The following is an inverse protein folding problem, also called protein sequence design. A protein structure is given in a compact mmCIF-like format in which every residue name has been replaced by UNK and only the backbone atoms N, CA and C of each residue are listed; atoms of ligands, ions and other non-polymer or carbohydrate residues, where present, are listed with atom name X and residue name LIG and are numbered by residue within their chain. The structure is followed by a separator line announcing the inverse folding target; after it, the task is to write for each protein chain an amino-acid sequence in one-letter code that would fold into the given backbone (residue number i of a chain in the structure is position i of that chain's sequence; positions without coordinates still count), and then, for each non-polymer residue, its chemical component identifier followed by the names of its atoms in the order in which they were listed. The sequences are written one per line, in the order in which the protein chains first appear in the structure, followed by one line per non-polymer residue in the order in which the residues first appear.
data_IF_200825315047
#
_entry.id   IF_200825315047
#
_cell.length_a   1.000
_cell.length_b   1.000
_cell.length_c   1.000
_cell.angle_alpha   90.00
_cell.angle_beta   90.00
_cell.angle_gamma   90.00
#
_symmetry.space_group_name_H-M   'P 1'
#
loop_
_entity.id
_entity.type
_entity.pdbx_description
1 polymer ?
#
# COMPACT_ATOMS: atom_id res chain seq x y z
N UNK A 1 -11.58 4.38 -3.59
CA UNK A 1 -10.45 4.39 -2.80
C UNK A 1 -10.80 5.64 -2.05
N UNK A 2 -11.31 6.56 -2.00
CA UNK A 2 -11.52 8.02 -1.23
C UNK A 2 -12.99 7.70 -0.12
N UNK A 3 -13.73 6.50 -0.46
CA UNK A 3 -14.87 6.54 0.58
C UNK A 3 -14.38 5.44 1.59
N UNK A 4 -12.60 4.94 1.55
CA UNK A 4 -12.62 4.44 3.04
C UNK A 4 -11.82 5.40 4.14
N UNK A 5 -11.63 6.49 3.61
CA UNK A 5 -10.46 7.04 4.50
C UNK A 5 -11.63 7.58 5.97
N UNK A 6 -12.50 7.38 5.94
CA UNK A 6 -13.33 7.83 6.92
C UNK A 6 -13.76 6.90 7.97
N UNK A 7 -13.28 5.80 7.78
CA UNK A 7 -14.23 4.83 8.55
C UNK A 7 -13.50 4.05 10.06
N UNK A 8 -11.83 4.79 9.66
CA UNK A 8 -10.94 4.10 11.03
C UNK A 8 -10.62 5.10 11.55
N UNK A 9 -11.14 6.25 11.78
CA UNK A 9 -10.74 7.26 13.14
C UNK A 9 -11.40 6.31 14.11
N UNK A 10 -9.85 5.67 15.07
CA UNK A 10 -10.18 5.21 16.50
C UNK A 10 -10.82 6.04 17.51
N UNK A 11 -12.28 5.63 18.10
CA UNK A 11 -12.90 6.06 19.21
C UNK A 11 -12.11 6.80 20.17
N UNK A 12 -11.29 6.80 20.41
CA UNK A 12 -9.89 6.93 21.28
C UNK A 12 -9.57 8.16 21.19
N UNK A 13 -9.07 8.56 19.73
CA UNK A 13 -8.52 9.71 19.36
C UNK A 13 -9.44 11.15 19.20
N UNK A 14 -10.91 10.87 18.90
CA UNK A 14 -11.66 11.65 18.84
C UNK A 14 -11.82 12.30 20.02
N UNK A 15 -12.02 11.58 21.03
CA UNK A 15 -12.61 12.01 22.34
C UNK A 15 -11.12 13.30 23.11
N UNK A 16 -10.29 12.87 22.52
CA UNK A 16 -9.44 14.58 22.88
C UNK A 16 -9.84 15.59 21.94
N UNK A 17 -9.82 15.16 21.44
CA UNK A 17 -10.30 16.59 19.77
C UNK A 17 -11.34 17.11 20.01
N UNK A 18 -12.31 16.21 20.48
CA UNK A 18 -13.81 16.56 20.72
C UNK A 18 -13.72 18.24 21.85
N UNK A 19 -12.57 17.95 22.66
CA UNK A 19 -12.41 18.98 23.91
C UNK A 19 -12.08 20.43 22.96
N UNK A 20 -11.49 20.87 22.11
CA UNK A 20 -11.29 21.53 21.68
C UNK A 20 -12.13 22.19 20.09
N UNK A 21 -12.73 21.02 20.14
CA UNK A 21 -14.10 21.74 19.18
C UNK A 21 -15.31 21.51 19.66
N UNK A 22 -16.23 22.70 19.50
CA UNK A 22 -17.46 23.14 19.71
C UNK A 22 -18.58 22.21 19.27
N UNK A 23 -17.79 21.43 17.52
CA UNK A 23 -19.32 20.55 17.00
C UNK A 23 -18.07 19.56 17.02
N UNK A 24 -18.20 17.65 17.62
CA UNK A 24 -17.47 16.76 16.79
C UNK A 24 -17.45 16.48 15.66
N UNK A 25 -18.54 16.88 15.18
CA UNK A 25 -18.53 16.93 13.21
C UNK A 25 -17.05 17.22 12.69
N UNK A 26 -16.50 19.00 13.54
CA UNK A 26 -15.30 19.95 13.15
C UNK A 26 -14.31 18.81 13.67
N UNK A 27 -14.53 18.58 14.78
CA UNK A 27 -13.45 17.38 15.38
C UNK A 27 -13.01 16.93 14.05
N UNK A 28 -13.94 15.82 13.53
CA UNK A 28 -13.76 14.56 12.87
C UNK A 28 -13.24 14.61 11.44
N UNK A 29 -13.79 16.43 10.51
CA UNK A 29 -13.25 16.86 9.46
C UNK A 29 -11.38 17.66 9.96
N UNK A 30 -11.14 18.40 10.81
CA UNK A 30 -9.65 18.46 11.56
C UNK A 30 -9.23 17.44 11.28
N UNK A 31 -9.22 16.30 11.85
CA UNK A 31 -8.10 15.11 12.20
C UNK A 31 -8.09 14.36 11.03
N UNK A 32 -9.60 14.39 9.63
CA UNK A 32 -9.21 13.85 8.75
C UNK A 32 -8.41 14.52 7.48
N UNK A 33 -8.64 15.87 7.70
CA UNK A 33 -7.64 16.85 6.63
C UNK A 33 -5.98 16.70 7.18
N UNK A 34 -5.90 16.59 8.37
CA UNK A 34 -4.53 16.59 9.12
C UNK A 34 -4.36 15.01 9.06
N UNK A 35 -4.69 14.15 9.09
CA UNK A 35 -4.29 12.72 8.81
C UNK A 35 -3.77 12.68 6.79
N UNK A 36 -5.09 13.30 6.18
CA UNK A 36 -4.81 13.45 5.17
C UNK A 36 -3.50 14.00 4.31
N UNK A 37 -3.12 15.07 4.78
CA UNK A 37 -1.93 15.66 4.94
C UNK A 37 -0.58 15.17 5.10
N UNK A 38 -0.93 14.61 6.70
CA UNK A 38 0.44 13.79 6.68
C UNK A 38 0.38 12.40 5.95
N UNK A 39 -0.29 11.81 5.91
CA UNK A 39 -0.24 10.21 4.89
C UNK A 39 0.25 11.24 3.46
N UNK A 40 -0.06 11.79 2.89
CA UNK A 40 0.33 12.20 1.87
C UNK A 40 1.89 12.72 1.71
N UNK A 41 2.50 13.76 2.87
CA UNK A 41 3.91 14.30 2.87
C UNK A 41 4.82 12.93 3.34
N UNK A 42 4.21 11.93 4.11
CA UNK A 42 5.18 10.75 3.93
C UNK A 42 5.53 9.88 3.47
N UNK A 43 4.35 9.83 1.95
CA UNK A 43 4.30 9.56 0.66
C UNK A 43 5.45 9.28 -0.47
N UNK A 44 5.56 10.88 -0.09
CA UNK A 44 6.14 11.29 -0.80
C UNK A 44 7.79 11.64 -0.22
N UNK A 45 7.89 11.50 1.23
CA UNK A 45 8.97 11.64 1.52
C UNK A 45 8.97 13.70 1.45
N UNK A 46 8.64 14.29 2.13
CA UNK A 46 8.57 15.47 2.02
C UNK A 46 9.03 15.98 2.98
N UNK A 47 9.81 17.38 2.84
CA UNK A 47 10.70 17.77 4.03
C UNK A 47 10.08 19.05 5.11
N UNK A 48 10.72 18.86 5.99
CA UNK A 48 9.65 20.01 6.91
C UNK A 48 9.68 20.70 6.50
N UNK A 49 10.78 21.71 5.88
CA UNK A 49 10.33 23.49 5.41
C UNK A 49 9.23 23.18 4.27
N UNK A 50 9.05 21.88 3.39
CA UNK A 50 8.31 22.33 2.08
C UNK A 50 6.66 22.03 2.84
N UNK A 51 6.27 21.21 3.75
CA UNK A 51 5.56 20.95 4.56
C UNK A 51 5.11 22.14 5.00
N UNK A 52 6.19 23.11 6.00
CA UNK A 52 4.95 24.16 6.58
C UNK A 52 4.91 25.22 5.41
N UNK A 53 5.80 25.38 4.20
CA UNK A 53 5.37 25.74 3.00
C UNK A 53 3.53 25.77 2.75
N UNK A 54 3.69 24.51 2.51
CA UNK A 54 2.19 23.89 1.93
C UNK A 54 1.14 24.55 2.92
N UNK A 55 1.43 24.08 4.19
CA UNK A 55 0.29 24.60 5.68
C UNK A 55 0.08 26.01 5.34
N UNK A 56 1.02 26.65 5.40
CA UNK A 56 0.78 28.20 5.01
C UNK A 56 0.26 28.48 3.71
N UNK A 57 0.33 28.13 2.75
CA UNK A 57 -0.22 27.91 1.74
C UNK A 57 -1.74 27.40 1.91
N UNK A 58 -2.22 26.96 2.63
CA UNK A 58 -3.92 26.23 3.61
C UNK A 58 -4.45 27.33 4.14
N UNK A 59 -3.66 28.47 4.59
CA UNK A 59 -4.14 29.48 5.23
C UNK A 59 -3.36 29.06 6.93
N UNK A 60 -2.42 28.14 7.15
CA UNK A 60 -2.11 28.04 8.60
C UNK A 60 -1.26 29.34 8.77
N UNK A 61 -1.37 29.74 10.59
CA UNK A 61 -0.41 30.70 10.76
C UNK A 61 0.88 29.92 10.78
N UNK A 62 2.28 30.47 10.91
CA UNK A 62 3.40 29.76 10.92
C UNK A 62 3.77 29.29 12.26
N UNK A 63 3.54 29.44 13.16
CA UNK A 63 3.49 28.80 14.33
C UNK A 63 2.72 27.58 14.65
N UNK A 64 1.41 27.45 14.09
CA UNK A 64 0.83 25.95 14.05
C UNK A 64 1.49 25.17 13.03
N UNK A 65 2.10 26.11 11.78
CA UNK A 65 2.48 25.22 10.42
C UNK A 65 3.46 24.39 11.26
N UNK A 66 4.20 25.14 11.46
CA UNK A 66 5.61 24.98 12.32
C UNK A 66 5.80 23.70 13.28
N UNK A 67 4.42 23.49 14.31
CA UNK A 67 4.40 22.65 15.45
C UNK A 67 3.93 21.49 14.59
N UNK A 68 3.02 21.63 13.60
CA UNK A 68 2.72 19.97 12.96
C UNK A 68 3.39 19.93 12.14
N UNK A 69 4.46 20.25 11.71
CA UNK A 69 5.61 19.73 10.89
C UNK A 69 6.51 19.30 11.35
N UNK A 70 7.26 19.69 12.84
CA UNK A 70 8.00 18.87 13.50
C UNK A 70 7.10 17.85 14.08
N UNK A 71 5.47 17.56 14.50
CA UNK A 71 4.82 16.21 15.01
C UNK A 71 5.35 15.48 13.38
N UNK A 72 5.12 15.93 12.51
CA UNK A 72 5.41 15.21 11.16
C UNK A 72 7.17 14.91 11.21
N UNK A 73 7.72 15.09 10.95
CA UNK A 73 9.01 15.11 10.74
C UNK A 73 9.16 13.72 11.93
N UNK A 74 9.07 14.36 13.46
CA UNK A 74 9.02 12.99 14.45
C UNK A 74 8.11 11.69 14.25
N UNK A 75 7.70 11.82 13.90
CA UNK A 75 6.73 10.58 13.49
C UNK A 75 7.01 9.95 12.02
N UNK A 76 7.24 10.32 10.83
CA UNK A 76 7.46 10.40 9.36
C UNK A 76 7.85 9.00 9.35
N UNK A 77 8.42 7.89 9.64
CA UNK A 77 9.03 6.90 9.71
C UNK A 77 8.31 6.17 10.15
N UNK A 78 7.14 6.16 11.36
CA UNK A 78 6.68 5.49 11.69
C UNK A 78 5.22 5.14 10.30
N UNK A 79 4.63 7.03 10.24
CA UNK A 79 4.16 6.64 9.22
C UNK A 79 4.22 5.86 8.11
N UNK A 80 5.40 5.89 7.92
CA UNK A 80 5.48 5.36 6.39
C UNK A 80 5.75 4.13 6.80
N UNK A 81 6.00 3.23 7.35
CA UNK A 81 5.83 1.91 7.94
C UNK A 81 4.68 1.24 8.16
N UNK A 82 3.36 1.81 8.68
CA UNK A 82 2.26 1.69 8.67
C UNK A 82 1.64 1.90 7.26
N UNK A 83 2.15 2.79 6.76
CA UNK A 83 1.90 3.10 4.89
C UNK A 83 2.42 1.72 4.28
N UNK A 84 3.55 1.02 4.83
CA UNK A 84 4.13 -0.28 3.92
C UNK A 84 3.88 -1.36 4.62
N UNK A 85 3.04 -1.38 6.13
CA UNK A 85 2.49 -2.76 6.27
C UNK A 85 1.24 -2.89 5.83
N UNK A 86 0.56 -1.49 5.22
CA UNK A 86 -1.00 -1.44 4.85
C UNK A 86 -0.69 -1.32 3.47
N UNK A 87 -0.13 -1.56 3.01
CA UNK A 87 0.27 -1.65 1.02
C UNK A 87 -0.48 -3.09 1.08
N UNK A 88 -1.08 -2.68 -0.48
CA UNK A 88 -0.80 -4.06 -1.56
C UNK A 88 0.41 -5.29 -1.34
N UNK A 89 0.85 -6.27 -0.98
CA UNK A 89 1.86 -6.85 -1.07
C UNK A 89 1.22 -7.94 -2.26
N UNK A 90 2.25 -8.28 -3.51
CA UNK A 90 1.60 -9.53 -4.16
C UNK A 90 1.84 -10.80 -3.04
N UNK A 91 1.21 -11.92 -3.05
CA UNK A 91 1.13 -12.95 -2.61
C UNK A 91 2.81 -13.97 -2.37
N UNK A 92 3.81 -13.93 -1.77
CA UNK A 92 4.61 -14.75 -1.84
C UNK A 92 4.63 -16.23 -2.45
N UNK A 93 5.80 -16.66 -3.04
CA UNK A 93 5.60 -17.94 -3.12
C UNK A 93 6.18 -18.77 -2.43
N UNK A 94 5.60 -19.45 -1.53
CA UNK A 94 6.05 -20.40 -0.66
C UNK A 94 6.50 -21.53 -1.30
N UNK A 95 6.12 -22.36 -2.50
CA UNK A 95 6.76 -23.58 -3.25
C UNK A 95 6.36 -23.50 -4.69
N UNK A 96 7.27 -23.89 -5.11
CA UNK A 96 7.60 -24.17 -6.88
C UNK A 96 7.42 -25.40 -6.96
N UNK A 97 6.15 -26.03 -7.74
CA UNK A 97 6.34 -27.46 -8.82
C UNK A 97 6.50 -27.44 -9.95
N UNK A 98 7.15 -28.05 -10.81
CA UNK A 98 7.05 -28.17 -12.49
C UNK A 98 6.49 -29.70 -12.76
N UNK A 99 6.06 -29.80 -14.07
CA UNK A 99 5.80 -30.97 -14.83
C UNK A 99 5.80 -30.66 -15.99
N UNK A 100 6.03 -32.14 -17.08
CA UNK A 100 6.27 -31.50 -18.41
C UNK A 100 5.35 -32.37 -18.52
N UNK A 101 3.83 -32.68 -18.89
CA UNK A 101 2.96 -33.20 -19.40
C UNK A 101 2.91 -33.92 -20.25
N UNK A 102 3.16 -33.07 -21.18
CA UNK A 102 3.70 -33.89 -22.44
C UNK A 102 4.99 -33.00 -23.74
N UNK A 103 5.27 -33.15 -24.50
CA UNK A 103 6.74 -32.69 -24.98
C UNK A 103 6.04 -31.04 -25.57
N UNK A 104 5.16 -31.24 -25.68
CA UNK A 104 4.16 -29.44 -25.46
C UNK A 104 3.51 -29.05 -24.49
N UNK A 105 3.29 -29.20 -23.76
CA UNK A 105 2.87 -28.76 -22.59
C UNK A 105 2.68 -28.99 -20.86
N UNK A 106 3.60 -27.43 -20.64
CA UNK A 106 4.33 -27.66 -19.24
C UNK A 106 3.17 -27.07 -18.13
N UNK A 107 3.00 -27.89 -16.84
CA UNK A 107 2.04 -27.62 -15.79
C UNK A 107 2.87 -27.01 -14.66
N UNK A 108 2.92 -25.84 -14.27
CA UNK A 108 3.65 -25.09 -13.38
C UNK A 108 2.71 -25.05 -11.93
N UNK A 109 3.02 -25.50 -10.97
CA UNK A 109 2.16 -24.76 -9.59
C UNK A 109 3.01 -24.32 -9.00
N UNK A 110 2.17 -23.27 -8.16
CA UNK A 110 2.88 -22.51 -7.38
C UNK A 110 2.04 -22.59 -5.82
N UNK A 111 2.55 -23.23 -4.80
CA UNK A 111 1.78 -22.55 -3.75
C UNK A 111 2.25 -21.31 -2.72
N UNK A 112 1.34 -20.26 -2.69
CA UNK A 112 1.37 -19.01 -2.12
C UNK A 112 1.06 -18.87 -0.79
N UNK A 113 1.62 -17.76 0.20
CA UNK A 113 1.58 -17.40 1.29
C UNK A 113 -0.15 -16.72 1.57
N UNK A 114 -0.47 -16.40 0.52
CA UNK A 114 -1.69 -15.65 0.59
C UNK A 114 -2.64 -16.01 -0.43
N UNK A 115 -4.22 -16.03 -0.37
CA UNK A 115 -4.83 -16.60 -1.19
C UNK A 115 -4.92 -15.69 -3.06
N UNK A 116 -5.23 -16.09 -4.30
CA UNK A 116 -4.75 -16.00 -5.48
C UNK A 116 -5.82 -14.73 -5.79
N UNK A 117 -4.83 -13.74 -5.80
CA UNK A 117 -6.03 -12.77 -6.37
C UNK A 117 -5.82 -12.85 -8.18
N UNK A 118 -7.51 -12.75 -8.28
CA UNK A 118 -7.17 -12.94 -9.85
C UNK A 118 -7.69 -11.89 -10.26
N UNK A 119 -7.23 -11.48 -10.96
CA UNK A 119 -7.52 -9.78 -11.63
C UNK A 119 -8.46 -9.88 -12.90
N UNK A 120 -9.16 -10.60 -12.60
CA UNK A 120 -10.52 -10.42 -13.91
C UNK A 120 -11.90 -9.55 -13.65
N UNK A 121 -12.13 -9.12 -14.58
CA UNK A 121 -12.97 -7.44 -14.50
C UNK A 121 -14.21 -8.42 -14.22
N UNK A 122 -14.45 -9.93 -14.44
CA UNK A 122 -16.09 -10.58 -14.50
C UNK A 122 -15.90 -10.85 -12.86
N UNK A 123 -16.47 -10.77 -11.70
CA UNK A 123 -16.93 -11.24 -10.95
C UNK A 123 -17.35 -12.51 -10.29
N UNK A 124 -16.12 -13.21 -9.87
CA UNK A 124 -16.25 -14.31 -9.31
C UNK A 124 -15.84 -14.22 -8.16
N UNK A 125 -16.59 -14.76 -7.24
CA UNK A 125 -16.15 -14.88 -5.71
C UNK A 125 -14.98 -15.10 -5.58
N UNK A 126 -14.10 -14.68 -4.81
CA UNK A 126 -12.68 -14.23 -4.49
C UNK A 126 -12.10 -15.53 -3.98
N UNK A 127 -11.34 -16.68 -4.87
CA UNK A 127 -10.98 -17.49 -4.94
C UNK A 127 -9.97 -17.89 -3.55
N UNK A 128 -10.41 -18.29 -2.61
CA UNK A 128 -9.11 -19.23 -0.90
C UNK A 128 -8.38 -19.92 -1.40
N UNK A 129 -8.30 -20.23 -2.98
CA UNK A 129 -7.08 -20.97 -2.91
C UNK A 129 -5.64 -20.15 -3.06
N UNK A 130 -4.35 -20.83 -2.57
CA UNK A 130 -3.68 -20.74 -2.45
C UNK A 130 -2.15 -21.43 -3.40
N UNK A 131 -3.34 -22.21 -3.88
CA UNK A 131 -2.15 -22.57 -4.90
C UNK A 131 -2.62 -21.90 -6.41
N UNK A 132 -1.65 -21.68 -7.44
CA UNK A 132 -2.07 -21.40 -8.56
C UNK A 132 -1.31 -22.09 -9.57
N UNK A 133 -2.15 -22.67 -10.30
CA UNK A 133 -1.66 -24.03 -11.40
C UNK A 133 -1.87 -22.73 -12.84
N UNK A 134 -0.19 -22.85 -13.76
CA UNK A 134 -0.19 -22.47 -14.94
C UNK A 134 -0.11 -23.59 -15.67
N UNK A 135 -0.99 -23.65 -16.92
CA UNK A 135 -0.73 -24.65 -17.95
C UNK A 135 -0.42 -23.48 -19.35
N UNK A 136 0.67 -24.34 -19.77
CA UNK A 136 1.71 -23.46 -20.86
C UNK A 136 2.31 -24.50 -21.87
N UNK A 137 2.24 -23.62 -22.86
CA UNK A 137 2.97 -24.79 -23.77
C UNK A 137 4.79 -24.38 -23.33
N UNK A 138 5.55 -25.36 -23.82
CA UNK A 138 7.00 -25.32 -23.95
C UNK A 138 7.52 -24.01 -24.18
N UNK A 139 6.92 -23.28 -25.36
CA UNK A 139 7.53 -22.17 -26.15
C UNK A 139 7.35 -20.57 -24.97
N UNK A 140 6.28 -21.02 -24.41
CA UNK A 140 5.60 -19.52 -22.92
C UNK A 140 6.62 -20.00 -21.58
N UNK A 141 6.72 -21.22 -21.64
CA UNK A 141 7.43 -21.68 -20.57
C UNK A 141 8.91 -20.72 -20.67
N UNK A 142 9.73 -21.19 -21.77
CA UNK A 142 10.91 -20.67 -22.15
C UNK A 142 11.31 -19.41 -22.24
N UNK A 143 9.74 -18.30 -22.74
CA UNK A 143 9.80 -17.34 -22.39
C UNK A 143 9.60 -16.53 -21.26
N UNK A 144 8.78 -17.00 -20.36
CA UNK A 144 8.95 -16.98 -19.01
C UNK A 144 9.97 -17.14 -17.85
N UNK A 145 10.85 -17.89 -18.50
CA UNK A 145 12.34 -18.24 -17.98
C UNK A 145 13.19 -16.85 -18.62
N UNK A 146 13.08 -16.60 -19.48
CA UNK A 146 14.24 -15.52 -19.67
C UNK A 146 13.78 -14.14 -19.51
N UNK A 147 12.46 -14.05 -19.37
CA UNK A 147 11.65 -12.21 -18.84
C UNK A 147 11.86 -12.45 -17.24
N UNK A 148 12.10 -13.54 -16.55
CA UNK A 148 12.50 -13.97 -15.12
C UNK A 148 14.04 -13.74 -14.56
N UNK A 149 14.72 -14.08 -15.75
CA UNK A 149 15.84 -14.26 -15.62
C UNK A 149 16.42 -12.74 -16.25
N UNK A 150 15.47 -12.27 -17.07
CA UNK A 150 16.07 -10.54 -17.02
C UNK A 150 15.88 -9.46 -16.12
N UNK A 151 14.28 -9.95 -15.56
CA UNK A 151 14.27 -9.28 -14.18
C UNK A 151 14.59 -9.40 -12.81
N UNK A 152 15.31 -10.62 -12.80
CA UNK A 152 16.56 -10.85 -11.64
C UNK A 152 17.69 -10.26 -11.92
N UNK A 153 18.56 -9.94 -13.23
CA UNK A 153 19.57 -9.36 -13.30
C UNK A 153 19.65 -7.47 -13.39
N UNK A 154 18.35 -6.83 -13.57
CA UNK A 154 18.16 -5.17 -13.03
C UNK A 154 17.51 -5.23 -11.66
N UNK A 155 17.26 -6.66 -11.34
CA UNK A 155 17.11 -6.32 -9.67
C UNK A 155 18.43 -6.36 -8.85
N UNK A 156 19.66 -7.25 -9.15
CA UNK A 156 20.66 -7.34 -8.95
C UNK A 156 21.81 -6.03 -9.30
N UNK A 157 20.73 -5.37 -10.33
CA UNK A 157 21.76 -3.80 -10.63
C UNK A 157 21.74 -2.92 -10.06
N UNK A 158 20.43 -2.82 -9.44
CA UNK A 158 20.01 -1.62 -8.13
C UNK A 158 20.19 -2.23 -6.97
#
# INVERSE_FOLDING_TARGET
MCEAIGVDIVVQELSQAQQLFEDATDAKAAVAVLRFILMHASKYDVERSDLVEELQQLGMQQETAEAIAQSYEDHRARIQDQQRAQRFQFPGVEKIEWKVDTPSKVILNLKLDQPVVECNVATTAASKSRELCLNMSKNKFLALYEELSQAQSLLHSV
#
